data_IF_833554474428
#
_entry.id   IF_833554474428
#
_cell.length_a   1.000
_cell.length_b   1.000
_cell.length_c   1.000
_cell.angle_alpha   90.00
_cell.angle_beta   90.00
_cell.angle_gamma   90.00
#
_symmetry.space_group_name_H-M   'P 1'
#
loop_
_entity.id
_entity.type
_entity.pdbx_description
1 polymer ?
#
# COMPACT_ATOMS: atom_id res chain seq x y z
N UNK A 1 6.69 -14.85 13.62
CA UNK A 1 8.34 -14.24 13.15
C UNK A 1 9.11 -13.16 13.89
N UNK A 2 8.71 -13.24 14.61
CA UNK A 2 8.93 -11.99 15.46
C UNK A 2 10.46 -12.90 17.06
N UNK A 3 10.48 -14.11 16.74
CA UNK A 3 11.79 -14.83 18.11
C UNK A 3 12.78 -14.83 17.78
N UNK A 4 12.86 -15.34 16.62
CA UNK A 4 14.17 -15.05 15.48
C UNK A 4 14.93 -14.59 15.10
N UNK A 5 14.30 -12.89 14.97
CA UNK A 5 15.08 -12.06 14.56
C UNK A 5 15.98 -10.87 15.63
N UNK A 6 16.04 -11.81 16.57
CA UNK A 6 16.66 -11.06 17.71
C UNK A 6 18.22 -11.54 18.15
N UNK A 7 18.67 -12.86 17.52
CA UNK A 7 20.16 -12.88 17.53
C UNK A 7 20.56 -12.16 16.22
N UNK A 8 19.80 -11.83 14.97
CA UNK A 8 20.58 -11.40 14.17
C UNK A 8 21.02 -10.60 13.68
N UNK A 9 20.58 -9.49 14.15
CA UNK A 9 21.20 -8.46 14.18
C UNK A 9 21.78 -7.25 15.26
N UNK A 10 22.18 -7.95 16.54
CA UNK A 10 22.90 -7.26 17.20
C UNK A 10 22.35 -5.53 18.32
N UNK A 11 21.70 -5.26 17.59
CA UNK A 11 21.36 -3.82 17.67
C UNK A 11 19.86 -3.91 17.99
N UNK A 12 18.81 -3.86 18.91
CA UNK A 12 17.81 -3.76 19.04
C UNK A 12 17.40 -1.96 18.11
N UNK A 13 16.77 -1.97 16.98
CA UNK A 13 16.26 -0.62 16.89
C UNK A 13 15.19 -0.96 16.85
N UNK A 14 14.39 -0.45 17.82
CA UNK A 14 13.18 -0.36 18.31
C UNK A 14 12.04 -0.40 17.35
N UNK A 15 12.52 0.54 15.83
CA UNK A 15 11.50 1.49 15.11
C UNK A 15 11.20 0.13 14.18
N UNK A 16 11.42 -1.22 14.06
CA UNK A 16 11.01 -2.37 12.95
C UNK A 16 9.81 -2.52 13.74
N UNK A 17 9.81 -2.81 15.59
CA UNK A 17 8.22 -2.98 15.98
C UNK A 17 7.04 -1.70 15.86
N UNK A 18 7.60 -0.85 14.77
CA UNK A 18 6.38 0.29 15.30
C UNK A 18 5.06 -0.07 14.32
N UNK A 19 4.44 0.35 15.28
CA UNK A 19 2.78 0.15 13.88
C UNK A 19 3.03 0.34 12.29
N UNK A 20 3.94 1.45 12.04
CA UNK A 20 4.11 1.68 10.53
C UNK A 20 4.16 0.36 9.78
N UNK A 21 4.62 -1.20 9.71
CA UNK A 21 4.46 -1.87 9.27
C UNK A 21 3.01 -2.31 9.12
N UNK A 22 2.60 -2.42 9.81
CA UNK A 22 0.47 -2.91 10.00
C UNK A 22 -0.20 -1.68 8.90
N UNK A 23 -0.07 -0.89 9.07
CA UNK A 23 -0.23 0.85 7.93
C UNK A 23 0.40 0.31 6.77
N UNK A 24 1.48 -0.10 6.06
CA UNK A 24 1.79 -0.30 5.17
C UNK A 24 0.91 -1.57 4.64
N UNK A 25 0.61 -2.63 5.10
CA UNK A 25 0.27 -3.35 4.62
C UNK A 25 -1.16 -3.23 4.53
N UNK A 26 -2.05 -2.06 5.09
CA UNK A 26 -3.42 -1.68 5.03
C UNK A 26 -3.17 -1.25 3.75
N UNK A 27 -2.33 -0.41 3.30
CA UNK A 27 -2.71 0.79 2.41
C UNK A 27 -2.36 0.22 1.21
N UNK A 28 -1.36 -1.36 0.92
CA UNK A 28 -0.97 -1.74 -0.21
C UNK A 28 -2.73 -2.60 -0.42
N UNK A 29 -3.30 -3.29 0.69
CA UNK A 29 -4.71 -3.53 0.08
C UNK A 29 -5.77 -2.15 -0.28
N UNK A 30 -5.71 -0.88 0.47
CA UNK A 30 -6.98 0.04 0.28
C UNK A 30 -6.30 0.61 -1.11
N UNK A 31 -5.31 0.43 -2.19
CA UNK A 31 -4.70 1.49 -3.17
C UNK A 31 -4.72 0.07 -4.59
N UNK A 32 -4.66 -1.16 -4.15
CA UNK A 32 -5.28 -2.58 -4.93
C UNK A 32 -6.39 -2.28 -5.21
N UNK A 33 -7.35 -2.35 -4.18
CA UNK A 33 -9.00 -2.93 -3.83
C UNK A 33 -8.86 -3.56 -3.54
N UNK A 34 -10.09 -3.78 -2.21
CA UNK A 34 -10.47 -4.79 -1.36
C UNK A 34 -11.14 -5.61 -1.81
N UNK A 35 -11.49 -6.15 -3.13
CA UNK A 35 -12.13 -7.05 -3.59
C UNK A 35 -11.50 -8.08 -4.56
N UNK A 36 -10.12 -7.77 -4.61
CA UNK A 36 -9.40 -8.92 -5.60
C UNK A 36 -8.00 -8.79 -4.95
N UNK A 37 -7.42 -10.76 -4.39
CA UNK A 37 -6.30 -10.86 -4.64
C UNK A 37 -4.91 -10.27 -5.69
N UNK A 38 -5.33 -9.97 -6.85
CA UNK A 38 -4.64 -8.91 -7.85
C UNK A 38 -4.29 -7.87 -7.51
N UNK A 39 -5.40 -7.44 -7.39
CA UNK A 39 -5.40 -5.48 -6.41
C UNK A 39 -4.40 -5.36 -5.40
N UNK A 40 -4.32 -6.47 -4.12
CA UNK A 40 -3.36 -6.19 -3.52
C UNK A 40 -2.09 -6.66 -3.77
N UNK A 41 -1.64 -7.05 -4.80
CA UNK A 41 -0.97 -7.74 -5.23
C UNK A 41 0.19 -6.24 -5.99
N UNK A 42 -0.85 -5.64 -6.79
CA UNK A 42 -0.54 -4.37 -7.75
C UNK A 42 -0.35 -2.99 -7.04
N UNK A 43 -0.92 -3.11 -5.27
CA UNK A 43 -0.72 -2.22 -4.57
C UNK A 43 0.69 -2.36 -3.76
N UNK A 44 0.71 -3.56 -3.31
CA UNK A 44 1.79 -4.03 -2.90
C UNK A 44 3.43 -3.56 -3.62
N UNK A 45 3.10 -3.65 -4.77
CA UNK A 45 4.23 -3.33 -6.29
C UNK A 45 4.26 -1.81 -6.05
N UNK A 46 3.52 -0.86 -5.92
CA UNK A 46 3.28 0.35 -6.44
C UNK A 46 3.91 1.30 -5.22
N UNK A 47 3.18 0.77 -4.01
CA UNK A 47 3.31 0.91 -2.53
C UNK A 47 5.03 1.00 -2.00
N UNK A 48 5.63 -0.39 -2.63
CA UNK A 48 7.31 -0.79 -2.19
C UNK A 48 7.85 -0.05 -3.27
N UNK A 49 7.69 0.25 -4.44
CA UNK A 49 8.13 1.25 -5.28
C UNK A 49 8.10 2.52 -5.03
N UNK A 50 7.60 2.81 -4.55
CA UNK A 50 7.31 4.34 -3.99
C UNK A 50 8.39 4.67 -2.47
N UNK A 51 8.35 3.56 -1.64
CA UNK A 51 8.78 3.39 -0.33
C UNK A 51 10.41 2.92 -0.73
N UNK A 52 10.56 2.35 -1.74
CA UNK A 52 12.31 2.48 -2.41
C UNK A 52 12.60 3.85 -2.43
N UNK A 53 11.71 4.65 -3.32
CA UNK A 53 12.29 5.99 -3.82
C UNK A 53 12.09 7.05 -2.66
N UNK A 54 10.88 6.85 -2.22
CA UNK A 54 10.94 7.80 -1.09
C UNK A 54 11.76 7.79 0.20
N UNK A 55 11.78 6.81 0.67
CA UNK A 55 12.61 6.14 1.86
C UNK A 55 14.35 6.49 1.33
N UNK A 56 14.38 6.58 0.02
CA UNK A 56 15.77 6.84 -0.57
C UNK A 56 16.55 8.52 -0.77
N UNK A 57 15.47 9.10 -0.31
CA UNK A 57 15.98 10.36 -0.20
C UNK A 57 15.37 11.22 1.10
N UNK A 58 13.99 11.09 1.24
CA UNK A 58 13.82 11.73 2.66
C UNK A 58 12.74 10.41 3.87
N UNK A 59 13.52 9.81 4.44
CA UNK A 59 12.98 9.13 5.37
C UNK A 59 12.02 9.18 6.06
N UNK A 60 11.66 10.68 7.08
CA UNK A 60 11.30 11.32 8.04
C UNK A 60 9.94 11.48 7.29
N UNK A 61 10.22 11.84 5.59
CA UNK A 61 8.86 12.31 5.03
C UNK A 61 7.51 10.81 4.98
N UNK A 62 8.30 9.65 4.68
CA UNK A 62 7.42 8.77 4.29
C UNK A 62 6.25 9.11 4.87
N UNK A 63 6.52 8.48 6.58
CA UNK A 63 5.30 8.44 7.35
C UNK A 63 4.30 9.32 6.88
N UNK A 64 4.71 10.53 6.84
CA UNK A 64 3.56 11.68 5.94
C UNK A 64 2.68 11.30 5.21
N UNK A 65 3.91 10.57 4.00
CA UNK A 65 3.30 10.64 2.61
C UNK A 65 2.61 9.37 2.51
N UNK A 66 2.95 8.04 3.14
CA UNK A 66 2.16 7.38 3.53
C UNK A 66 0.61 7.18 3.94
N UNK A 67 0.60 8.16 5.23
CA UNK A 67 -0.39 8.61 5.53
C UNK A 67 -1.26 9.24 4.64
N UNK A 68 -1.02 10.09 3.86
CA UNK A 68 -1.37 11.37 2.93
C UNK A 68 -2.16 10.36 1.58
N UNK A 69 -1.49 9.58 0.84
CA UNK A 69 -1.14 8.62 0.28
C UNK A 69 -2.73 7.53 0.60
N UNK A 70 -2.70 7.23 1.43
CA UNK A 70 -3.78 6.60 2.18
C UNK A 70 -5.13 7.13 2.00
N UNK A 71 -5.27 8.88 2.66
CA UNK A 71 -6.42 9.68 2.51
C UNK A 71 -6.72 9.95 1.22
N UNK A 72 -6.06 10.01 0.31
CA UNK A 72 -6.18 10.19 -1.00
C UNK A 72 -6.92 9.53 -1.58
N UNK A 73 -6.20 8.03 -1.50
CA UNK A 73 -6.83 6.55 -2.08
C UNK A 73 -8.27 6.82 -1.58
N UNK A 74 -8.53 6.52 -0.31
CA UNK A 74 -9.65 6.46 0.41
C UNK A 74 -10.57 7.32 -0.31
N UNK A 75 -10.46 8.53 -0.10
CA UNK A 75 -11.48 9.44 -0.66
C UNK A 75 -11.67 9.47 -2.18
N UNK A 76 -10.52 9.08 -2.63
CA UNK A 76 -11.12 9.55 -4.65
C UNK A 76 -11.32 8.07 -5.41
N UNK A 77 -10.99 7.39 -4.25
CA UNK A 77 -11.01 5.95 -5.59
C UNK A 77 -11.38 4.66 -4.25
N UNK A 78 -12.67 4.81 -3.23
CA UNK A 78 -13.07 3.61 -2.50
C UNK A 78 -13.01 2.38 -2.79
N UNK A 79 -12.94 2.28 -4.34
CA UNK A 79 -12.67 1.23 -4.28
C UNK A 79 -11.85 0.46 -5.36
N UNK A 80 -10.87 1.19 -4.92
CA UNK A 80 -9.16 1.22 -5.71
C UNK A 80 -8.84 1.33 -7.01
N UNK A 81 -7.89 1.05 -7.31
CA UNK A 81 -7.67 1.06 -8.78
C UNK A 81 -8.49 0.10 -9.48
N UNK A 82 -8.22 -1.28 -8.98
CA UNK A 82 -8.62 -2.23 -9.98
C UNK A 82 -10.12 -2.12 -9.77
N UNK A 83 -11.29 -1.79 -8.76
CA UNK A 83 -12.47 -1.61 -8.74
C UNK A 83 -12.52 -0.54 -9.20
N UNK A 84 -11.83 0.64 -9.52
CA UNK A 84 -11.68 1.86 -10.60
C UNK A 84 -12.02 1.34 -12.23
N UNK A 85 -11.04 0.53 -12.48
CA UNK A 85 -10.97 0.09 -13.80
C UNK A 85 -11.60 -0.85 -14.21
N UNK A 86 -11.77 -1.74 -13.42
CA UNK A 86 -13.42 -2.72 -13.65
C UNK A 86 -14.71 -1.97 -13.58
N UNK A 87 -14.90 -1.00 -13.08
CA UNK A 87 -16.29 -0.13 -13.21
C UNK A 87 -15.93 0.73 -14.49
N UNK A 88 -14.92 0.80 -14.66
CA UNK A 88 -14.52 1.54 -16.59
C UNK A 88 -14.75 0.18 -17.72
N UNK A 89 -14.42 -0.72 -17.41
CA UNK A 89 -14.67 -1.89 -18.80
C UNK A 89 -15.89 -2.25 -18.80
N UNK A 90 -16.77 -2.39 -17.61
CA UNK A 90 -18.07 -2.72 -17.48
C UNK A 90 -19.09 -1.51 -18.26
N UNK A 91 -18.63 -0.56 -17.51
CA UNK A 91 -19.79 0.73 -17.92
C UNK A 91 -19.13 0.78 -20.02
N UNK A 92 -18.17 0.36 -20.52
CA UNK A 92 -17.73 0.39 -21.97
C UNK A 92 -18.19 -0.27 -22.49
N UNK A 93 -18.73 -2.24 -22.15
CA UNK A 93 -19.69 -3.61 -22.30
C UNK A 93 -20.71 -3.19 -22.46
N UNK A 94 -21.25 -2.41 -21.77
CA UNK A 94 -22.79 -2.03 -21.62
C UNK A 94 -23.20 -0.90 -22.57
N UNK A 95 -22.07 -0.16 -22.99
CA UNK A 95 -22.64 0.66 -24.09
C UNK A 95 -22.40 0.32 -25.66
N UNK A 96 -22.22 -0.94 -26.13
CA UNK A 96 -21.57 -1.90 -27.46
C UNK A 96 -22.73 -2.96 -27.67
N UNK A 97 -23.81 -2.99 -26.68
CA UNK A 97 -24.81 -3.94 -26.36
C UNK A 97 -26.21 -2.91 -26.93
#
# INVERSE_FOLDING_TARGET
AGALYVPQVGIINPSEFAPAGSIEIVIWVAIGGRGTLYGAALGAILVNYAKTYFTGAFPEIWLFMLGGLFISVTVFMPKGIVGSLGGLVRKWKDRTK
#
